data_IF_410434118603
#
_entry.id   IF_410434118603
#
_cell.length_a   1.000
_cell.length_b   1.000
_cell.length_c   1.000
_cell.angle_alpha   90.00
_cell.angle_beta   90.00
_cell.angle_gamma   90.00
#
_symmetry.space_group_name_H-M   'P 1'
#
loop_
_entity.id
_entity.type
_entity.pdbx_description
1 polymer ?
#
# COMPACT_ATOMS: atom_id res chain seq x y z
N UNK A 1 3.57 43.84 30.32
CA UNK A 1 3.03 42.64 29.95
C UNK A 1 3.67 41.35 29.88
N UNK A 2 3.78 40.64 30.67
CA UNK A 2 3.63 39.32 31.38
C UNK A 2 4.10 38.51 30.59
N UNK A 3 4.61 37.25 30.96
CA UNK A 3 5.04 36.38 30.60
C UNK A 3 3.90 35.19 30.50
N UNK A 4 3.77 33.68 29.18
CA UNK A 4 4.78 32.90 29.67
C UNK A 4 4.01 31.79 28.61
N UNK A 5 4.59 30.37 28.56
CA UNK A 5 5.27 30.16 27.75
C UNK A 5 5.35 28.86 26.76
N UNK A 6 6.05 27.98 25.66
CA UNK A 6 5.98 26.97 25.64
C UNK A 6 7.37 26.46 25.27
N UNK A 7 8.02 26.11 26.24
CA UNK A 7 9.33 25.25 26.39
C UNK A 7 9.18 23.90 25.92
N UNK A 8 10.05 23.53 24.65
CA UNK A 8 10.83 22.61 24.71
C UNK A 8 11.77 22.24 25.35
N UNK A 9 11.66 21.17 26.26
CA UNK A 9 13.05 21.32 27.14
C UNK A 9 14.28 20.68 26.53
N UNK A 10 15.33 21.42 27.15
CA UNK A 10 16.69 20.88 26.47
C UNK A 10 16.80 19.41 26.92
N UNK A 11 17.79 18.62 26.01
CA UNK A 11 18.10 17.37 26.34
C UNK A 11 19.44 17.60 25.87
N UNK A 12 20.80 18.19 25.88
CA UNK A 12 22.04 18.09 25.11
C UNK A 12 22.16 16.83 24.14
N UNK A 13 22.18 17.32 22.69
CA UNK A 13 23.80 16.24 22.24
C UNK A 13 23.75 16.83 21.20
N UNK A 14 24.79 17.96 20.56
CA UNK A 14 25.39 18.42 19.43
C UNK A 14 26.12 17.13 18.57
N UNK A 15 24.92 16.62 18.00
CA UNK A 15 25.38 15.60 17.04
C UNK A 15 24.09 16.23 16.04
N UNK A 16 25.40 16.65 14.55
CA UNK A 16 24.78 16.35 13.45
C UNK A 16 23.59 15.98 12.59
N UNK A 17 23.33 17.37 12.03
CA UNK A 17 22.40 17.16 11.16
C UNK A 17 22.52 16.17 10.33
N UNK A 18 22.39 15.09 10.08
CA UNK A 18 23.22 14.19 9.55
C UNK A 18 21.92 13.93 8.22
N UNK A 19 22.65 14.66 7.08
CA UNK A 19 22.60 14.39 5.74
C UNK A 19 22.62 13.02 4.99
N UNK A 20 21.56 12.41 5.71
CA UNK A 20 21.49 10.87 5.12
C UNK A 20 20.17 10.86 4.16
N UNK A 21 20.55 11.75 2.74
CA UNK A 21 19.89 11.32 1.39
C UNK A 21 20.07 9.59 1.40
N UNK A 22 19.05 9.32 1.70
CA UNK A 22 18.56 7.90 1.25
C UNK A 22 17.21 7.51 0.79
N UNK A 23 16.78 7.73 0.05
CA UNK A 23 15.71 7.31 -0.97
C UNK A 23 14.80 6.83 -0.38
N UNK A 24 14.18 6.71 0.88
CA UNK A 24 13.09 5.82 1.11
C UNK A 24 12.27 6.97 1.72
N UNK A 25 11.01 7.09 0.79
CA UNK A 25 9.75 7.63 1.31
C UNK A 25 9.32 8.07 2.80
N UNK A 26 10.07 8.18 3.59
CA UNK A 26 10.04 8.36 4.97
C UNK A 26 9.43 9.64 5.61
N UNK A 27 7.83 9.81 5.76
CA UNK A 27 8.22 11.54 6.64
C UNK A 27 8.67 11.51 7.79
N UNK A 28 8.93 13.08 7.83
CA UNK A 28 9.64 13.40 8.92
C UNK A 28 8.71 13.66 9.94
N UNK A 29 9.24 13.19 11.56
CA UNK A 29 8.11 13.12 12.38
C UNK A 29 7.27 14.32 12.21
N UNK A 30 6.80 15.43 12.13
CA UNK A 30 6.17 16.62 12.45
C UNK A 30 4.90 16.37 10.88
N UNK A 31 5.30 15.69 9.88
CA UNK A 31 4.64 15.52 8.60
C UNK A 31 3.73 14.37 9.28
N UNK A 32 4.50 13.08 9.35
CA UNK A 32 3.36 11.98 9.96
C UNK A 32 2.93 12.27 11.82
N UNK A 33 3.18 12.90 12.39
CA UNK A 33 2.35 13.26 13.30
C UNK A 33 1.01 13.54 12.69
N UNK A 34 1.02 14.52 12.21
CA UNK A 34 0.21 15.63 11.81
C UNK A 34 -0.72 14.52 10.10
N UNK A 35 -0.52 13.50 9.70
CA UNK A 35 -0.62 12.45 8.53
C UNK A 35 -0.88 13.47 7.37
N UNK A 36 0.43 14.19 7.43
CA UNK A 36 0.31 15.13 6.20
C UNK A 36 1.61 14.51 5.11
N UNK A 37 1.20 15.22 3.90
CA UNK A 37 2.23 14.43 2.35
C UNK A 37 3.60 15.40 2.97
N UNK A 38 4.90 14.32 2.96
CA UNK A 38 6.41 15.35 3.21
C UNK A 38 6.90 15.17 2.13
N UNK A 39 7.53 16.61 1.93
CA UNK A 39 7.95 16.73 0.40
C UNK A 39 9.88 16.65 1.33
N UNK A 40 10.35 15.58 1.39
CA UNK A 40 11.67 15.97 1.65
C UNK A 40 12.62 16.70 0.51
N UNK A 41 13.25 17.31 1.09
CA UNK A 41 14.63 18.59 0.14
C UNK A 41 15.85 18.43 1.31
N UNK A 42 17.05 18.89 0.65
CA UNK A 42 18.20 18.84 1.38
C UNK A 42 18.71 19.26 2.41
N UNK A 43 17.72 20.65 2.51
CA UNK A 43 17.91 21.36 4.41
C UNK A 43 16.53 21.26 5.09
N UNK A 44 16.45 19.79 4.95
CA UNK A 44 14.73 19.27 5.57
C UNK A 44 13.36 19.26 4.68
N UNK A 45 12.13 19.07 5.37
CA UNK A 45 11.13 18.71 4.29
C UNK A 45 10.44 20.39 3.68
N UNK A 46 9.86 20.59 2.53
CA UNK A 46 9.23 21.66 2.49
C UNK A 46 8.63 22.87 3.35
N UNK A 47 7.81 21.55 4.21
CA UNK A 47 6.70 22.45 5.05
C UNK A 47 7.64 22.76 6.87
N UNK A 48 8.65 22.33 7.28
CA UNK A 48 9.37 22.49 8.16
C UNK A 48 10.22 23.75 7.51
N UNK A 49 10.56 23.52 6.41
CA UNK A 49 11.43 24.75 6.33
C UNK A 49 10.44 26.08 6.26
N UNK A 50 9.37 25.84 5.92
CA UNK A 50 8.25 27.06 5.73
C UNK A 50 8.17 27.63 6.86
N UNK A 51 7.91 26.66 8.22
CA UNK A 51 7.77 26.93 9.14
C UNK A 51 8.81 27.46 10.49
N UNK A 52 10.20 27.39 9.56
CA UNK A 52 11.44 27.60 10.56
C UNK A 52 11.43 26.51 11.92
N UNK A 53 10.38 25.40 11.69
CA UNK A 53 11.15 24.13 12.67
C UNK A 53 11.86 23.03 12.12
N UNK A 54 12.74 23.08 13.38
CA UNK A 54 13.60 21.37 12.88
C UNK A 54 12.34 20.50 13.01
N UNK A 55 13.29 20.28 11.16
CA UNK A 55 12.56 18.93 10.77
C UNK A 55 13.61 17.69 11.08
N UNK A 56 12.81 16.95 12.11
CA UNK A 56 13.24 15.28 12.79
C UNK A 56 13.04 14.15 12.16
N UNK A 57 13.73 12.94 11.83
CA UNK A 57 13.66 12.04 11.12
C UNK A 57 14.17 10.59 11.93
N UNK A 58 13.93 10.61 13.23
CA UNK A 58 14.34 9.54 14.28
C UNK A 58 13.61 8.09 13.82
N UNK A 59 12.77 7.63 13.13
CA UNK A 59 11.85 7.25 13.02
C UNK A 59 12.63 5.82 12.44
N UNK A 60 12.80 4.46 13.72
CA UNK A 60 13.49 3.20 13.06
C UNK A 60 12.51 2.69 11.86
N UNK A 61 13.44 2.21 10.71
CA UNK A 61 12.55 1.45 9.70
C UNK A 61 12.53 0.00 10.55
N UNK A 62 11.48 -0.22 10.64
CA UNK A 62 10.60 -1.67 10.74
C UNK A 62 10.52 -2.20 9.24
N UNK A 63 11.21 -3.26 9.48
CA UNK A 63 10.97 -4.07 8.12
C UNK A 63 9.70 -4.89 8.60
N UNK A 64 8.99 -5.13 7.74
CA UNK A 64 7.79 -5.47 7.51
C UNK A 64 8.30 -7.36 7.04
N UNK A 65 7.49 -8.34 8.04
CA UNK A 65 8.19 -9.58 8.11
C UNK A 65 7.88 -10.16 5.78
N UNK A 66 8.32 -11.49 5.93
CA UNK A 66 8.01 -11.68 4.49
C UNK A 66 6.50 -11.85 4.01
N UNK A 67 6.44 -10.92 2.88
CA UNK A 67 5.04 -11.62 2.52
C UNK A 67 4.62 -12.83 2.51
N UNK A 68 3.41 -13.31 2.55
CA UNK A 68 2.92 -14.75 2.74
C UNK A 68 2.74 -14.57 1.01
N UNK A 69 3.46 -16.07 1.03
CA UNK A 69 3.17 -16.13 -0.56
C UNK A 69 1.94 -16.78 -0.49
N UNK A 70 1.07 -15.74 -2.04
CA UNK A 70 -0.16 -15.91 -2.12
C UNK A 70 -0.14 -17.31 -2.79
N UNK A 71 -0.71 -18.26 -2.37
CA UNK A 71 -0.45 -20.16 -3.34
C UNK A 71 -1.56 -19.13 -4.46
N UNK A 72 -1.14 -19.76 -5.43
CA UNK A 72 -1.95 -19.78 -6.83
C UNK A 72 -3.25 -20.73 -6.43
N UNK A 73 -4.44 -20.57 -6.13
CA UNK A 73 -5.62 -21.57 -6.38
C UNK A 73 -5.20 -22.82 -7.92
N UNK A 74 -5.43 -23.85 -7.39
CA UNK A 74 -5.53 -25.08 -8.48
C UNK A 74 -6.19 -24.61 -9.67
N UNK A 75 -5.46 -24.79 -10.82
CA UNK A 75 -6.69 -24.53 -11.85
C UNK A 75 -7.26 -25.94 -12.36
N UNK A 76 -8.45 -25.64 -11.55
CA UNK A 76 -9.38 -27.12 -12.16
C UNK A 76 -9.42 -27.04 -13.35
N UNK A 77 -9.46 -27.71 -14.41
CA UNK A 77 -9.65 -27.78 -15.75
C UNK A 77 -11.16 -27.59 -16.07
N UNK A 78 -11.60 -26.78 -16.85
CA UNK A 78 -13.06 -26.77 -17.46
C UNK A 78 -13.19 -27.49 -17.56
N UNK A 79 -14.37 -28.79 -16.43
CA UNK A 79 -15.20 -30.03 -16.40
C UNK A 79 -16.09 -29.35 -18.25
N UNK A 80 -15.51 -29.85 -19.40
CA UNK A 80 -16.18 -29.98 -20.26
C UNK A 80 -17.62 -30.88 -20.20
N UNK A 81 -18.84 -30.23 -19.71
CA UNK A 81 -20.05 -31.28 -19.21
C UNK A 81 -20.73 -31.19 -20.24
N UNK A 82 -20.39 -32.11 -21.48
CA UNK A 82 -21.03 -32.40 -22.27
C UNK A 82 -22.48 -33.02 -22.03
N UNK A 83 -23.47 -32.05 -22.13
CA UNK A 83 -24.71 -32.14 -21.44
C UNK A 83 -25.24 -33.21 -22.03
N UNK A 84 -25.53 -34.13 -21.58
CA UNK A 84 -26.39 -35.64 -23.03
C UNK A 84 -28.01 -35.08 -22.93
N UNK A 85 -27.97 -34.10 -22.37
CA UNK A 85 -29.84 -34.03 -22.48
C UNK A 85 -30.11 -33.38 -23.75
N UNK A 86 -29.35 -32.39 -24.37
CA UNK A 86 -29.33 -31.79 -25.33
C UNK A 86 -29.09 -32.52 -26.30
N UNK A 87 -27.96 -33.42 -26.47
CA UNK A 87 -28.20 -34.66 -27.37
C UNK A 87 -29.18 -35.48 -27.78
N UNK A 88 -29.73 -35.87 -26.59
CA UNK A 88 -31.07 -36.82 -26.55
C UNK A 88 -31.89 -36.14 -27.22
N UNK A 89 -32.50 -34.80 -26.57
CA UNK A 89 -33.23 -33.84 -27.55
C UNK A 89 -32.98 -34.11 -28.86
N UNK A 90 -31.99 -33.53 -29.32
CA UNK A 90 -31.66 -33.34 -30.71
C UNK A 90 -32.00 -34.24 -31.49
N UNK A 91 -31.37 -35.82 -31.44
CA UNK A 91 -31.47 -36.81 -31.63
C UNK A 91 -33.19 -36.92 -31.68
N UNK A 92 -34.19 -37.25 -30.58
CA UNK A 92 -35.51 -37.42 -30.12
C UNK A 92 -36.25 -36.34 -31.69
N UNK A 93 -35.68 -35.26 -31.73
CA UNK A 93 -36.81 -34.28 -32.44
C UNK A 93 -36.50 -34.95 -33.80
N UNK A 94 -35.07 -34.86 -34.41
CA UNK A 94 -34.70 -35.66 -35.60
C UNK A 94 -35.22 -36.87 -36.30
N UNK A 95 -35.26 -37.85 -35.43
CA UNK A 95 -35.93 -39.12 -35.75
C UNK A 95 -37.64 -38.64 -35.83
N UNK A 96 -38.40 -38.20 -34.74
CA UNK A 96 -39.63 -37.92 -35.00
C UNK A 96 -39.83 -37.04 -36.39
N UNK A 97 -38.95 -36.01 -36.83
CA UNK A 97 -39.01 -35.52 -38.48
C UNK A 97 -39.26 -36.23 -39.10
N UNK A 98 -38.01 -36.87 -39.09
CA UNK A 98 -37.67 -38.49 -40.27
C UNK A 98 -38.75 -39.46 -40.14
N UNK A 99 -39.91 -39.64 -38.76
CA UNK A 99 -41.13 -40.76 -39.37
C UNK A 99 -42.04 -39.94 -39.00
N UNK A 100 -42.25 -38.86 -39.14
CA UNK A 100 -43.28 -38.44 -39.45
C UNK A 100 -43.71 -37.49 -40.46
N UNK A 101 -43.17 -38.06 -42.07
CA UNK A 101 -43.13 -37.91 -42.95
C UNK A 101 -43.22 -39.16 -43.91
#
# INVERSE_FOLDING_TARGET
MTADPSQCTSGGSLLLCHHKGKKTLIACDQCHRHKLKCSPRSQGCARCHRLGIKCTSSRPIKRRGRRPTRQTPPLIPPQLSEHPLMHLIILYWTVFAICTF
#
